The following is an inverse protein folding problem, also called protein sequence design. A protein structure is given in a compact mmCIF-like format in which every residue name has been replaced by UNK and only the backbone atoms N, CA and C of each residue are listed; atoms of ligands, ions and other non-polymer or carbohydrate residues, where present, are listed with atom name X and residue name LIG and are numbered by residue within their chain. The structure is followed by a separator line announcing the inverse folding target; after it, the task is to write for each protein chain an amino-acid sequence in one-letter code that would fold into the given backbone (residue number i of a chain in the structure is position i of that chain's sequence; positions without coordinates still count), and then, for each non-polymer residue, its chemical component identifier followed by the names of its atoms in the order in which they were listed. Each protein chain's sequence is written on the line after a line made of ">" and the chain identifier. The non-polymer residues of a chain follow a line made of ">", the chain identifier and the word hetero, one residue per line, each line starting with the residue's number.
data_IF_098552204130
#
_entry.id   IF_098552204130
#
_cell.length_a   1.000
_cell.length_b   1.000
_cell.length_c   1.000
_cell.angle_alpha   90.00
_cell.angle_beta   90.00
_cell.angle_gamma   90.00
#
_symmetry.space_group_name_H-M   'P 1'
#
loop_
_entity.id
_entity.type
_entity.pdbx_description
1 polymer ?
#
# COMPACT_ATOMS: atom_id res chain seq x y z
N UNK A 1 -5.29 5.15 -18.07
CA UNK A 1 -4.67 5.38 -18.99
C UNK A 1 -4.39 6.63 -18.94
N UNK A 2 -3.26 7.44 -18.76
CA UNK A 2 -2.71 8.97 -19.46
C UNK A 2 -2.64 9.62 -20.48
N UNK A 3 -3.34 9.83 -21.12
CA UNK A 3 -2.96 10.49 -22.46
C UNK A 3 -1.32 11.10 -22.79
N UNK A 4 -0.50 11.13 -21.67
CA UNK A 4 0.99 11.47 -21.49
C UNK A 4 1.72 10.84 -22.50
N UNK A 5 1.68 9.27 -22.70
CA UNK A 5 2.75 8.54 -23.57
C UNK A 5 2.83 9.27 -24.73
N UNK A 6 3.69 9.65 -25.14
CA UNK A 6 3.72 9.61 -26.47
C UNK A 6 3.61 8.77 -28.29
N UNK A 7 2.80 9.15 -29.06
CA UNK A 7 2.31 8.00 -29.81
C UNK A 7 0.88 7.35 -29.33
N UNK A 8 0.02 7.86 -28.28
CA UNK A 8 -1.00 7.39 -27.90
C UNK A 8 -2.00 7.94 -29.33
N UNK A 9 -2.40 7.51 -30.86
CA UNK A 9 -3.03 8.08 -31.64
C UNK A 9 -4.64 7.11 -30.97
N UNK A 10 -5.88 7.81 -31.55
CA UNK A 10 -6.63 7.17 -31.42
C UNK A 10 -7.97 7.69 -30.62
N UNK A 11 -9.18 7.71 -30.49
CA UNK A 11 -10.06 8.16 -29.85
C UNK A 11 -10.36 7.96 -28.40
N UNK A 12 -10.88 8.68 -27.42
CA UNK A 12 -11.36 7.89 -26.17
C UNK A 12 -12.31 6.50 -26.31
N UNK A 13 -13.13 6.57 -27.29
CA UNK A 13 -13.99 5.24 -27.98
C UNK A 13 -12.92 4.15 -28.45
N UNK A 14 -12.11 4.58 -29.41
CA UNK A 14 -11.14 3.46 -29.76
C UNK A 14 -10.14 2.89 -28.75
N UNK A 15 -9.64 3.88 -27.67
CA UNK A 15 -8.79 2.90 -26.54
C UNK A 15 -9.70 2.22 -25.44
N UNK A 16 -11.02 2.74 -25.23
CA UNK A 16 -12.25 1.97 -24.46
C UNK A 16 -12.49 0.76 -25.09
N UNK A 17 -12.56 0.90 -26.73
CA UNK A 17 -12.82 -0.68 -27.01
C UNK A 17 -11.78 -1.44 -27.52
N UNK A 18 -10.73 -0.68 -27.51
CA UNK A 18 -9.45 -1.91 -27.76
C UNK A 18 -9.16 -2.69 -26.04
N UNK A 19 -8.91 -1.78 -24.92
CA UNK A 19 -9.01 -2.05 -24.15
C UNK A 19 -10.19 -3.55 -23.87
N UNK A 20 -11.41 -3.32 -24.12
CA UNK A 20 -12.10 -4.51 -23.69
C UNK A 20 -11.81 -5.96 -24.52
N UNK A 21 -11.88 -5.68 -25.71
CA UNK A 21 -11.68 -6.95 -26.90
C UNK A 21 -10.63 -6.83 -26.14
N UNK A 22 -9.21 -6.67 -26.14
CA UNK A 22 -8.27 -7.19 -25.49
C UNK A 22 -8.29 -7.77 -24.32
N UNK A 23 -9.28 -7.63 -23.17
CA UNK A 23 -8.83 -8.16 -21.95
C UNK A 23 -10.21 -9.42 -22.21
N UNK A 24 -10.90 -9.20 -22.96
CA UNK A 24 -12.29 -9.98 -23.60
C UNK A 24 -11.78 -11.24 -23.77
N UNK A 25 -10.66 -11.22 -24.63
CA UNK A 25 -10.13 -12.20 -25.34
C UNK A 25 -8.96 -12.71 -24.96
N UNK A 26 -8.31 -11.99 -23.94
CA UNK A 26 -7.26 -12.93 -22.99
C UNK A 26 -8.31 -13.67 -21.80
N UNK A 27 -8.99 -13.18 -21.17
CA UNK A 27 -9.80 -14.15 -20.04
C UNK A 27 -10.42 -14.99 -21.04
N UNK A 28 -11.03 -15.37 -22.05
CA UNK A 28 -11.14 -16.02 -22.85
C UNK A 28 -10.27 -17.17 -22.96
N UNK A 29 -8.85 -16.78 -23.40
CA UNK A 29 -7.85 -17.77 -23.68
C UNK A 29 -7.53 -17.94 -22.23
N UNK A 30 -7.09 -17.56 -21.25
CA UNK A 30 -6.55 -18.07 -19.85
C UNK A 30 -7.60 -18.55 -18.98
N UNK A 31 -9.26 -18.61 -19.30
CA UNK A 31 -9.88 -19.30 -18.73
C UNK A 31 -10.23 -18.70 -16.94
N UNK A 32 -10.37 -19.60 -16.32
CA UNK A 32 -10.82 -19.67 -14.92
C UNK A 32 -9.73 -20.03 -13.70
N UNK A 33 -8.66 -20.68 -15.42
CA UNK A 33 -7.11 -21.22 -14.46
C UNK A 33 -5.85 -20.44 -13.90
N UNK A 34 -5.93 -19.49 -14.70
CA UNK A 34 -5.17 -17.80 -14.38
C UNK A 34 -5.97 -16.35 -14.24
N UNK A 35 -5.11 -15.81 -12.85
CA UNK A 35 -5.32 -14.76 -12.70
C UNK A 35 -5.03 -13.71 -14.10
N UNK A 36 -5.60 -12.64 -14.39
CA UNK A 36 -5.61 -11.64 -15.02
C UNK A 36 -6.10 -10.42 -14.22
N UNK A 37 -5.17 -9.53 -14.32
CA UNK A 37 -4.89 -8.01 -13.74
C UNK A 37 -4.33 -6.96 -14.00
N UNK A 38 -5.33 -6.30 -13.86
CA UNK A 38 -4.40 -4.71 -14.52
C UNK A 38 -4.06 -3.68 -13.28
N UNK A 39 -2.43 -2.89 -13.66
CA UNK A 39 -2.03 -2.29 -13.09
C UNK A 39 -2.76 -0.67 -13.82
N UNK A 40 -3.37 0.25 -13.27
CA UNK A 40 -4.51 1.43 -13.18
C UNK A 40 -3.74 2.43 -12.68
N UNK A 41 -4.18 3.81 -13.63
CA UNK A 41 -3.42 5.24 -13.19
C UNK A 41 -4.59 5.78 -11.56
N UNK A 42 -4.20 6.80 -11.37
CA UNK A 42 -4.35 7.26 -10.21
C UNK A 42 -5.51 8.73 -10.30
N UNK A 43 -5.61 9.54 -11.68
CA UNK A 43 -6.24 10.70 -11.82
C UNK A 43 -7.68 10.46 -12.08
N UNK A 44 -8.61 10.86 -10.75
CA UNK A 44 -9.88 10.64 -10.83
C UNK A 44 -10.83 11.07 -11.89
N UNK A 45 -10.16 11.84 -12.75
CA UNK A 45 -10.47 12.97 -14.22
C UNK A 45 -10.31 11.80 -15.09
N UNK A 46 -9.44 11.22 -15.14
CA UNK A 46 -9.40 10.06 -16.15
C UNK A 46 -9.60 8.62 -16.00
N UNK A 47 -9.91 8.82 -14.48
CA UNK A 47 -10.61 7.07 -14.37
C UNK A 47 -12.61 7.27 -14.31
N UNK A 48 -13.32 8.30 -14.25
CA UNK A 48 -14.12 9.01 -14.54
C UNK A 48 -14.49 8.64 -15.89
N UNK A 49 -13.96 8.52 -17.18
CA UNK A 49 -13.92 8.66 -18.30
C UNK A 49 -14.05 6.96 -18.69
N UNK A 50 -12.78 6.31 -17.84
CA UNK A 50 -12.86 4.78 -18.19
C UNK A 50 -14.54 3.89 -18.14
N UNK A 51 -14.49 3.18 -19.34
CA UNK A 51 -15.49 2.24 -18.91
C UNK A 51 -15.33 0.74 -18.15
N UNK A 52 -15.05 1.14 -16.71
CA UNK A 52 -14.62 -0.26 -15.85
C UNK A 52 -15.87 -0.79 -15.86
N UNK A 53 -16.94 -0.55 -15.74
CA UNK A 53 -18.20 -1.80 -15.56
C UNK A 53 -18.00 -2.92 -17.08
N UNK A 54 -17.41 -2.41 -17.97
CA UNK A 54 -17.66 -3.37 -19.18
C UNK A 54 -16.24 -4.45 -19.27
N UNK A 55 -15.23 -4.11 -18.23
CA UNK A 55 -14.04 -4.28 -18.13
C UNK A 55 -13.71 -5.56 -16.88
N UNK A 56 -14.32 -4.80 -15.75
CA UNK A 56 -13.70 -5.20 -14.11
C UNK A 56 -14.25 -6.85 -14.23
N UNK A 57 -15.35 -7.05 -14.86
CA UNK A 57 -15.81 -8.83 -14.86
C UNK A 57 -14.60 -9.48 -15.77
N UNK A 58 -13.72 -9.38 -16.64
CA UNK A 58 -12.35 -10.19 -17.27
C UNK A 58 -11.77 -10.04 -16.41
N UNK A 59 -11.33 -8.94 -15.66
CA UNK A 59 -10.22 -9.38 -14.40
C UNK A 59 -10.05 -9.61 -13.12
N UNK A 60 -9.55 -10.38 -12.21
CA UNK A 60 -9.32 -11.07 -10.90
C UNK A 60 -9.49 -9.64 -10.39
N UNK A 61 -8.65 -8.53 -10.83
CA UNK A 61 -8.28 -7.48 -9.28
C UNK A 61 -7.85 -6.04 -10.10
N UNK A 62 -7.90 -5.24 -10.04
CA UNK A 62 -7.18 -4.01 -10.41
C UNK A 62 -5.95 -3.60 -9.31
N UNK A 63 -4.56 -3.36 -9.88
CA UNK A 63 -3.59 -2.76 -9.06
C UNK A 63 -3.33 -1.16 -9.17
N UNK A 64 -4.60 -0.39 -8.75
CA UNK A 64 -4.06 0.83 -8.40
C UNK A 64 -3.25 1.69 -8.16
N UNK A 65 -2.22 2.12 -9.01
CA UNK A 65 -0.79 2.50 -8.76
C UNK A 65 -1.09 4.05 -7.79
N UNK A 66 -0.98 4.06 -6.49
CA UNK A 66 -1.83 5.10 -5.69
C UNK A 66 -0.42 5.44 -4.97
N UNK A 67 0.79 5.88 -5.84
CA UNK A 67 1.71 6.75 -5.59
C UNK A 67 2.16 7.04 -6.90
N UNK A 68 3.38 8.13 -6.97
CA UNK A 68 3.78 8.93 -8.13
C UNK A 68 2.61 10.18 -8.44
N UNK A 69 1.69 10.68 -7.42
CA UNK A 69 0.91 11.64 -7.28
C UNK A 69 1.62 12.57 -7.45
N UNK A 70 2.97 12.89 -7.19
CA UNK A 70 3.99 13.76 -7.09
C UNK A 70 5.40 13.30 -7.44
N UNK A 71 6.04 14.07 -8.17
CA UNK A 71 7.36 12.91 -8.02
C UNK A 71 8.38 14.07 -8.56
N UNK A 72 9.93 14.05 -8.27
CA UNK A 72 11.38 14.86 -8.76
C UNK A 72 11.23 15.39 -10.02
N UNK A 73 10.25 15.10 -11.64
CA UNK A 73 10.30 16.08 -12.60
C UNK A 73 9.32 17.05 -12.53
N UNK A 74 8.39 17.81 -11.33
CA UNK A 74 8.02 18.40 -10.79
C UNK A 74 8.65 19.65 -10.12
N UNK A 75 8.72 21.17 -10.31
CA UNK A 75 9.56 22.16 -10.16
C UNK A 75 8.90 22.88 -8.64
N UNK A 76 8.03 21.52 -7.82
CA UNK A 76 7.54 21.88 -7.01
C UNK A 76 7.85 20.77 -5.73
N UNK A 77 7.76 20.54 -4.35
CA UNK A 77 7.80 19.68 -3.63
C UNK A 77 6.35 19.07 -3.25
N UNK A 78 6.28 17.79 -3.27
CA UNK A 78 4.73 17.24 -3.11
C UNK A 78 4.98 15.52 -2.40
N UNK A 79 3.80 15.46 -2.04
CA UNK A 79 3.63 13.72 -1.90
C UNK A 79 3.90 12.95 -2.69
N UNK A 80 4.49 11.98 -2.69
CA UNK A 80 5.01 10.61 -3.40
C UNK A 80 3.41 10.01 -3.18
N UNK A 81 2.73 9.77 -2.51
CA UNK A 81 1.48 8.77 -2.19
C UNK A 81 0.57 8.92 -0.92
N UNK A 82 0.11 10.44 -1.04
CA UNK A 82 -0.44 10.94 0.30
C UNK A 82 -1.69 10.24 -0.15
N UNK A 83 -2.45 9.66 1.44
CA UNK A 83 -3.48 8.61 1.48
C UNK A 83 -5.13 9.77 1.84
N UNK A 84 -4.69 11.46 2.22
CA UNK A 84 -5.82 12.27 1.96
C UNK A 84 -5.15 13.42 1.42
N UNK A 85 -5.72 14.15 1.17
CA UNK A 85 -5.88 15.74 0.27
C UNK A 85 -5.00 16.57 1.80
N UNK A 86 -3.94 17.08 1.41
CA UNK A 86 -3.79 18.57 2.28
C UNK A 86 -4.76 19.80 1.78
N UNK A 87 -4.94 20.57 3.13
CA UNK A 87 -5.82 21.95 2.70
C UNK A 87 -4.99 22.48 2.45
N UNK A 88 -3.35 22.50 2.03
CA UNK A 88 -2.49 23.76 2.07
C UNK A 88 -2.36 23.29 0.34
N UNK A 89 -2.71 22.37 0.04
CA UNK A 89 -2.86 22.23 -1.84
C UNK A 89 -4.04 22.59 -2.20
N UNK A 90 -3.51 24.07 -2.12
CA UNK A 90 -5.10 25.02 -2.70
C UNK A 90 -5.42 25.16 -4.41
N UNK A 91 -4.50 24.89 -5.66
CA UNK A 91 -4.03 24.63 -6.56
C UNK A 91 -5.29 23.71 -7.54
N UNK A 92 -7.18 24.15 -7.45
CA UNK A 92 -6.97 23.78 -8.09
C UNK A 92 -7.63 24.19 -9.29
N UNK A 93 -6.78 24.50 -9.92
CA UNK A 93 -6.45 25.39 -11.64
C UNK A 93 -6.40 24.22 -12.68
N UNK A 94 -7.46 24.12 -13.58
CA UNK A 94 -7.43 23.46 -14.45
C UNK A 94 -6.37 23.35 -15.63
N UNK A 95 -5.65 23.77 -15.71
CA UNK A 95 -4.76 24.40 -16.67
C UNK A 95 -3.42 23.53 -15.49
N UNK A 96 -3.71 22.01 -15.85
CA UNK A 96 -2.04 21.18 -16.39
C UNK A 96 -1.44 21.04 -14.91
N UNK A 97 -1.52 21.97 -13.53
CA UNK A 97 -0.51 21.40 -12.57
C UNK A 97 -1.07 19.60 -11.95
N UNK A 98 -0.59 19.09 -11.50
CA UNK A 98 -0.24 17.74 -10.92
C UNK A 98 -1.05 18.20 -9.46
N UNK A 99 -0.83 19.32 -8.93
CA UNK A 99 -0.86 19.94 -7.60
C UNK A 99 -2.71 20.20 -7.05
N UNK A 100 -3.34 19.38 -7.78
CA UNK A 100 -4.59 19.25 -7.35
C UNK A 100 -4.79 18.45 -6.24
N UNK A 101 -6.14 19.62 -5.16
CA UNK A 101 -6.46 18.41 -4.20
C UNK A 101 -7.24 16.73 -4.34
N UNK A 102 -7.41 16.70 -5.79
CA UNK A 102 -7.71 15.24 -6.18
C UNK A 102 -6.19 14.21 -6.47
N UNK A 103 -5.11 14.58 -6.09
CA UNK A 103 -4.42 13.52 -6.42
C UNK A 103 -3.63 12.97 -4.98
N UNK A 104 -4.44 12.03 -4.71
CA UNK A 104 -4.07 11.40 -3.85
C UNK A 104 -4.88 10.42 -3.40
N UNK A 105 -4.80 8.99 -2.26
CA UNK A 105 -5.04 7.80 -2.69
C UNK A 105 -6.75 7.58 -2.57
N UNK A 106 -7.01 8.53 -1.59
CA UNK A 106 -8.44 8.36 -1.17
C UNK A 106 -9.15 8.78 -2.28
N UNK A 107 -9.00 9.98 -2.72
CA UNK A 107 -9.74 10.16 -4.10
C UNK A 107 -9.78 9.27 -5.21
N UNK A 108 -8.50 8.67 -5.77
CA UNK A 108 -8.57 7.75 -6.37
C UNK A 108 -9.33 6.69 -6.38
N UNK A 109 -9.04 6.20 -5.05
CA UNK A 109 -9.89 4.87 -4.86
C UNK A 109 -11.54 5.10 -4.71
N UNK A 110 -12.19 6.16 -3.93
CA UNK A 110 -13.63 7.10 -4.11
C UNK A 110 -13.46 7.15 -5.77
N UNK A 111 -13.08 7.10 -6.93
CA UNK A 111 -13.41 7.33 -8.01
C UNK A 111 -13.83 6.00 -8.84
N UNK A 112 -12.56 5.32 -8.14
CA UNK A 112 -13.19 3.26 -8.46
C UNK A 112 -14.28 2.83 -8.18
N UNK A 113 -14.60 2.98 -6.79
CA UNK A 113 -15.58 3.06 -6.28
C UNK A 113 -17.21 3.45 -6.51
N UNK A 114 -17.30 5.12 -6.74
CA UNK A 114 -18.08 5.66 -7.74
C UNK A 114 -18.17 4.73 -9.04
N UNK A 115 -17.29 4.80 -9.61
CA UNK A 115 -17.40 4.14 -10.78
C UNK A 115 -17.75 2.73 -10.92
N UNK A 116 -18.02 1.95 -9.87
CA UNK A 116 -18.79 0.60 -9.39
C UNK A 116 -18.05 -0.40 -9.82
N UNK A 117 -16.88 -0.48 -9.32
CA UNK A 117 -15.39 -1.51 -8.93
C UNK A 117 -16.19 -2.05 -8.07
N UNK A 118 -16.28 -3.18 -8.07
CA UNK A 118 -16.33 -3.75 -6.16
C UNK A 118 -15.02 -3.89 -5.90
N UNK A 119 -15.40 -3.27 -4.47
CA UNK A 119 -14.31 -3.48 -3.42
C UNK A 119 -13.21 -4.66 -3.36
N UNK A 120 -13.46 -5.25 -3.10
CA UNK A 120 -12.86 -6.83 -3.60
C UNK A 120 -12.14 -7.18 -4.57
N UNK A 121 -12.13 -6.10 -5.49
CA UNK A 121 -11.22 -6.53 -6.65
C UNK A 121 -10.23 -5.25 -6.38
N UNK A 122 -9.88 -4.00 -5.83
CA UNK A 122 -9.44 -2.85 -5.95
C UNK A 122 -8.18 -3.29 -4.60
N UNK A 123 -6.77 -3.69 -5.46
CA UNK A 123 -5.72 -3.15 -4.88
C UNK A 123 -4.77 -2.38 -4.68
N UNK A 124 -4.60 -1.75 -3.76
CA UNK A 124 -4.35 -0.21 -3.28
C UNK A 124 -2.43 -0.33 -3.38
N UNK A 125 -1.84 0.22 -4.01
CA UNK A 125 0.07 0.68 -4.31
C UNK A 125 0.05 0.94 -3.28
N UNK A 126 1.58 0.48 -2.41
CA UNK A 126 2.34 0.90 -1.91
C UNK A 126 3.70 1.35 -2.46
N UNK A 127 4.36 2.86 -2.67
CA UNK A 127 5.68 2.84 -2.91
C UNK A 127 6.58 2.21 -1.38
N UNK A 128 7.69 1.42 -2.46
CA UNK A 128 9.19 0.89 -1.40
C UNK A 128 10.23 1.96 -1.43
N UNK A 129 9.54 3.32 -2.16
CA UNK A 129 10.56 4.09 -2.32
C UNK A 129 10.00 5.86 -2.24
N UNK A 130 11.26 6.62 -2.27
CA UNK A 130 10.88 8.07 -1.95
C UNK A 130 11.48 8.58 -3.19
N UNK A 131 10.76 9.92 -3.24
CA UNK A 131 10.96 11.22 -4.15
C UNK A 131 11.46 11.66 -3.60
N UNK A 132 13.49 12.45 -3.98
CA UNK A 132 13.54 13.55 -3.75
C UNK A 132 13.47 15.15 -4.51
N UNK A 133 13.27 16.08 -3.86
CA UNK A 133 13.90 17.46 -4.60
C UNK A 133 14.99 18.03 -3.86
N UNK A 134 15.55 18.80 -4.63
CA UNK A 134 16.85 19.66 -4.61
C UNK A 134 16.34 21.16 -4.51
N UNK A 135 17.98 22.23 -4.14
CA UNK A 135 17.68 23.43 -3.89
C UNK A 135 15.81 24.23 -3.10
N UNK A 136 15.29 23.13 -2.43
CA UNK A 136 14.10 23.98 -1.37
C UNK A 136 14.76 24.66 -0.64
N UNK A 137 14.85 25.71 -1.19
CA UNK A 137 15.53 26.88 0.45
C UNK A 137 14.44 27.84 1.01
N UNK A 138 13.14 27.74 0.57
CA UNK A 138 11.90 27.98 1.29
C UNK A 138 11.75 27.30 2.34
N UNK A 139 11.95 27.62 3.78
CA UNK A 139 11.88 26.42 4.52
C UNK A 139 10.26 26.43 5.21
N UNK A 140 9.56 27.45 4.87
CA UNK A 140 8.24 27.34 5.54
C UNK A 140 7.32 26.15 5.01
N UNK A 141 6.31 25.51 5.49
CA UNK A 141 6.23 24.34 6.00
C UNK A 141 6.91 22.85 5.60
N UNK A 142 8.09 23.30 6.65
CA UNK A 142 9.05 22.82 6.22
C UNK A 142 9.74 21.93 4.60
N UNK A 143 9.39 22.65 3.72
CA UNK A 143 9.30 22.64 2.35
C UNK A 143 8.64 21.86 1.77
N UNK A 144 7.60 21.52 2.68
CA UNK A 144 6.26 20.86 1.65
C UNK A 144 5.66 22.38 0.57
N UNK A 145 5.36 21.83 -0.15
CA UNK A 145 4.73 22.88 -1.46
C UNK A 145 5.45 23.99 -1.94
N UNK A 146 7.17 23.60 -1.40
CA UNK A 146 7.86 24.79 -2.21
C UNK A 146 8.39 24.65 -3.42
N UNK A 147 9.03 25.57 -4.13
CA UNK A 147 9.63 25.36 -5.41
C UNK A 147 11.22 24.29 -5.27
N UNK A 148 11.62 23.90 -6.22
CA UNK A 148 12.24 22.75 -5.97
C UNK A 148 13.43 22.60 -7.68
N UNK A 149 14.69 22.50 -7.90
CA UNK A 149 15.22 22.75 -8.85
C UNK A 149 14.10 21.49 -10.04
N UNK A 150 14.76 21.48 -11.28
CA UNK A 150 14.37 20.56 -12.69
C UNK A 150 14.80 19.38 -12.33
N UNK A 151 16.61 19.74 -11.49
CA UNK A 151 17.33 18.37 -11.50
C UNK A 151 17.34 17.63 -9.66
N UNK A 152 16.71 16.73 -9.93
CA UNK A 152 16.59 15.75 -8.85
C UNK A 152 18.09 15.76 -7.70
N UNK A 153 17.76 15.42 -6.59
CA UNK A 153 19.25 15.19 -5.88
C UNK A 153 19.71 13.78 -6.20
N UNK A 154 21.25 13.13 -6.27
CA UNK A 154 21.57 11.80 -6.22
C UNK A 154 20.74 11.30 -5.10
N UNK A 155 19.82 10.10 -5.76
CA UNK A 155 19.29 9.01 -4.93
C UNK A 155 20.15 8.03 -4.87
N UNK A 156 19.60 6.67 -4.48
CA UNK A 156 20.13 5.25 -4.29
C UNK A 156 20.78 5.31 -5.45
N UNK A 157 20.12 4.84 -7.12
CA UNK A 157 21.00 4.43 -8.24
C UNK A 157 20.98 5.79 -9.11
N UNK A 158 20.46 7.05 -8.37
CA UNK A 158 20.32 7.94 -9.08
C UNK A 158 19.09 8.81 -9.27
N UNK A 159 19.04 10.18 -9.67
CA UNK A 159 17.55 10.24 -10.17
C UNK A 159 17.14 10.66 -9.54
N UNK A 160 17.29 11.29 -7.95
CA UNK A 160 16.50 11.44 -6.74
C UNK A 160 15.15 10.47 -6.32
N UNK A 161 15.56 8.87 -6.46
CA UNK A 161 14.82 8.16 -6.02
C UNK A 161 15.69 7.33 -5.27
N UNK A 162 14.72 7.23 -3.74
CA UNK A 162 15.45 6.76 -2.68
C UNK A 162 15.04 5.53 -2.56
N UNK A 163 15.79 4.57 -2.34
CA UNK A 163 15.36 2.94 -1.87
C UNK A 163 14.47 3.01 -0.37
N UNK A 164 13.29 3.01 -0.19
CA UNK A 164 12.86 2.66 1.60
C UNK A 164 13.98 1.82 2.63
N UNK A 165 14.99 1.27 2.31
CA UNK A 165 15.83 0.48 2.65
C UNK A 165 16.87 1.64 3.26
N UNK A 166 17.55 2.63 1.73
CA UNK A 166 18.27 3.88 2.59
C UNK A 166 18.07 4.71 3.20
N UNK A 167 16.85 4.96 3.01
CA UNK A 167 15.89 6.16 3.46
C UNK A 167 16.16 5.71 5.14
N UNK A 168 16.25 4.59 5.56
CA UNK A 168 15.43 4.46 6.83
C UNK A 168 16.90 3.64 7.46
N UNK A 169 17.64 3.70 6.78
CA UNK A 169 19.31 3.00 7.54
C UNK A 169 20.29 3.81 7.58
N UNK A 170 20.68 5.15 6.15
CA UNK A 170 21.53 6.14 5.98
C UNK A 170 21.12 7.06 6.17
N UNK A 171 19.79 7.87 5.16
CA UNK A 171 19.52 8.90 5.00
C UNK A 171 18.42 9.24 6.11
N UNK A 172 17.71 9.03 6.62
CA UNK A 172 16.69 9.53 7.71
C UNK A 172 18.30 10.02 9.02
N UNK A 173 19.29 9.88 9.01
CA UNK A 173 20.33 10.34 10.28
C UNK A 173 20.92 11.89 9.51
N UNK A 174 21.16 12.54 8.23
CA UNK A 174 21.30 13.99 8.26
C UNK A 174 19.93 14.08 8.13
N UNK A 175 18.84 14.29 7.94
CA UNK A 175 17.71 14.94 7.80
C UNK A 175 16.64 14.60 9.37
N UNK A 176 15.75 15.92 9.35
CA UNK A 176 14.53 15.77 9.94
C UNK A 176 13.71 15.02 9.62
N UNK A 177 12.90 14.23 10.02
CA UNK A 177 11.23 13.71 9.46
C UNK A 177 10.68 14.78 10.34
N UNK A 178 9.63 14.85 9.08
CA UNK A 178 8.27 15.33 9.42
C UNK A 178 7.09 14.45 9.17
N UNK A 179 5.96 14.50 9.60
CA UNK A 179 4.52 14.02 9.52
C UNK A 179 3.21 14.77 9.29
N UNK A 180 2.84 14.69 8.33
CA UNK A 180 1.63 15.79 7.54
C UNK A 180 0.46 14.70 8.32
N UNK A 181 0.01 15.11 9.28
CA UNK A 181 -0.98 14.26 9.69
C UNK A 181 -2.40 14.59 9.06
N UNK A 182 -2.48 15.65 7.52
CA UNK A 182 -3.80 15.81 7.15
C UNK A 182 -3.59 14.54 6.00
N UNK A 183 -2.15 14.55 5.39
CA UNK A 183 -1.91 13.48 4.49
C UNK A 183 -1.56 11.94 4.75
N UNK A 184 -1.55 11.62 6.38
CA UNK A 184 -1.00 10.68 6.91
C UNK A 184 0.17 10.16 5.97
N UNK A 185 1.16 10.56 5.69
CA UNK A 185 2.63 10.39 5.31
C UNK A 185 3.71 10.99 5.45
N UNK A 186 4.97 10.53 6.09
CA UNK A 186 5.94 11.31 6.86
C UNK A 186 6.57 11.65 5.45
N UNK A 187 7.84 12.56 5.63
CA UNK A 187 9.27 13.34 4.53
C UNK A 187 9.82 13.43 5.16
N UNK A 188 11.13 13.65 4.91
CA UNK A 188 12.27 14.24 5.21
C UNK A 188 12.54 15.67 4.81
N UNK A 189 13.40 16.53 5.42
CA UNK A 189 13.75 17.58 5.01
C UNK A 189 15.32 17.85 6.13
N UNK A 190 16.26 18.58 4.38
CA UNK A 190 17.65 19.26 5.35
C UNK A 190 17.36 20.10 4.32
N UNK A 191 17.06 21.03 5.53
CA UNK A 191 17.31 22.79 5.35
C UNK A 191 18.84 23.34 4.59
N UNK A 192 19.53 22.52 5.64
CA UNK A 192 21.07 23.09 5.39
C UNK A 192 21.76 22.83 3.68
N UNK A 193 21.13 21.29 2.93
CA UNK A 193 21.28 21.21 1.93
C UNK A 193 20.15 21.27 0.78
N UNK A 194 19.19 21.72 1.10
CA UNK A 194 17.71 21.83 0.61
C UNK A 194 17.47 20.85 -0.29
N UNK A 195 17.41 19.73 0.68
CA UNK A 195 16.94 18.67 0.35
C UNK A 195 15.86 17.83 0.63
N UNK A 196 15.08 17.61 -0.21
CA UNK A 196 13.28 17.62 0.53
C UNK A 196 13.21 16.47 -0.09
N UNK A 197 12.80 14.90 0.42
CA UNK A 197 12.05 13.94 0.00
C UNK A 197 10.81 13.02 0.89
N UNK A 198 9.84 12.51 -0.37
CA UNK A 198 8.82 12.14 -0.06
C UNK A 198 8.84 10.33 0.17
N UNK A 199 8.02 9.73 0.97
CA UNK A 199 8.65 8.35 1.15
C UNK A 199 7.10 7.47 1.93
N UNK A 200 7.01 6.46 2.29
CA UNK A 200 6.91 5.59 3.38
C UNK A 200 7.31 5.19 4.23
N UNK A 201 6.72 5.04 5.95
CA UNK A 201 6.95 4.07 6.73
C UNK A 201 6.03 3.22 7.29
N UNK A 202 6.63 3.16 8.23
CA UNK A 202 5.27 1.90 9.36
C UNK A 202 4.11 2.58 9.56
N UNK A 203 4.13 4.13 9.79
CA UNK A 203 3.52 4.52 10.45
C UNK A 203 2.41 5.05 9.23
N UNK A 204 2.62 5.37 7.94
CA UNK A 204 1.85 5.59 6.89
C UNK A 204 1.48 4.35 6.56
N UNK A 205 1.82 3.31 6.28
CA UNK A 205 0.91 2.09 6.07
C UNK A 205 0.35 1.63 6.94
N UNK A 206 0.08 1.87 8.31
CA UNK A 206 -1.09 1.42 8.83
C UNK A 206 -1.71 2.27 8.46
N UNK A 207 -2.29 3.72 8.22
CA UNK A 207 -3.18 4.50 7.96
C UNK A 207 -3.39 3.57 6.79
N UNK A 208 -3.36 3.37 5.66
CA UNK A 208 -3.65 2.62 4.23
C UNK A 208 -3.82 1.33 5.19
N UNK A 209 -3.31 0.73 5.68
CA UNK A 209 -4.40 -0.82 5.91
C UNK A 209 -5.26 -0.40 6.91
N UNK A 210 -5.24 0.50 7.66
CA UNK A 210 -6.44 0.71 8.40
C UNK A 210 -7.88 1.37 6.95
N UNK A 211 -7.57 2.23 6.57
CA UNK A 211 -7.92 2.37 4.74
C UNK A 211 -8.94 1.56 3.98
N UNK A 212 -7.45 0.07 4.22
CA UNK A 212 -7.95 -0.85 3.32
C UNK A 212 -8.65 -1.26 3.52
N UNK A 213 -9.05 -1.86 5.02
CA UNK A 213 -9.80 -2.69 5.62
C UNK A 213 -11.42 -1.88 5.62
N UNK A 214 -11.33 -0.22 6.09
CA UNK A 214 -12.57 0.48 6.39
C UNK A 214 -13.41 -0.34 5.24
N UNK A 215 -12.70 0.21 3.76
CA UNK A 215 -13.51 0.17 2.40
C UNK A 215 -13.44 -1.05 1.42
N UNK A 216 -12.87 -1.78 2.60
CA UNK A 216 -13.10 -3.61 1.95
C UNK A 216 -12.23 -3.57 0.87
N UNK A 217 -11.07 -3.56 0.77
CA UNK A 217 -10.50 -3.91 -0.40
C UNK A 217 -9.78 -5.11 -0.33
N UNK A 218 -9.64 -5.58 -1.57
CA UNK A 218 -8.90 -6.61 -1.82
C UNK A 218 -7.49 -6.87 -1.16
N UNK A 219 -6.49 -5.99 -1.34
CA UNK A 219 -5.18 -5.80 0.01
C UNK A 219 -4.29 -4.96 -0.70
N UNK A 220 -3.45 -5.13 -0.37
CA UNK A 220 -2.11 -4.38 -1.41
C UNK A 220 -0.94 -4.99 -2.37
N UNK A 221 -0.27 -4.05 -2.84
CA UNK A 221 1.12 -4.23 -3.84
C UNK A 221 1.65 -3.04 -3.80
N UNK A 222 3.19 -3.52 -4.05
CA UNK A 222 4.44 -2.94 -4.01
C UNK A 222 4.97 -2.47 -4.76
N UNK A 223 5.78 -1.30 -5.12
CA UNK A 223 6.62 -1.24 -6.20
C UNK A 223 8.03 -0.38 -5.52
N UNK A 224 8.97 -1.20 -5.84
CA UNK A 224 9.08 -2.53 -6.09
C UNK A 224 9.94 -3.29 -4.65
N UNK A 225 10.14 -4.76 -4.88
CA UNK A 225 10.21 -5.45 -3.63
C UNK A 225 11.50 -5.28 -3.25
N UNK A 226 12.48 -5.46 -4.23
CA UNK A 226 14.11 -4.53 -4.04
C UNK A 226 14.22 -3.54 -3.10
N UNK A 227 13.68 -2.96 -3.21
CA UNK A 227 13.82 -1.57 -2.24
C UNK A 227 13.44 -1.86 -0.98
N UNK A 228 12.64 -2.73 -0.07
CA UNK A 228 12.29 -3.20 0.64
C UNK A 228 12.98 -4.41 1.41
N UNK A 229 14.39 -4.86 1.06
CA UNK A 229 14.85 -5.84 1.31
C UNK A 229 14.63 -6.39 2.04
N UNK A 230 14.32 -6.43 3.56
CA UNK A 230 14.07 -7.67 5.12
C UNK A 230 12.54 -7.53 5.04
N UNK A 231 11.80 -6.52 4.02
CA UNK A 231 10.31 -6.94 4.04
C UNK A 231 9.43 -6.17 5.05
N UNK A 232 9.80 -5.24 5.67
CA UNK A 232 9.75 -4.52 6.89
C UNK A 232 8.39 -3.72 6.45
N UNK A 233 8.29 -3.04 5.50
CA UNK A 233 6.92 -2.41 4.95
C UNK A 233 5.60 -3.33 4.34
N UNK A 234 6.49 -4.16 3.50
CA UNK A 234 5.50 -5.58 3.14
C UNK A 234 5.35 -6.96 3.80
N UNK A 235 5.65 -7.17 4.93
CA UNK A 235 5.56 -8.06 6.23
C UNK A 235 4.62 -7.02 7.40
N UNK A 236 4.56 -5.84 7.43
CA UNK A 236 4.13 -4.93 8.25
C UNK A 236 2.65 -4.98 7.82
N UNK A 237 1.91 -4.67 6.66
CA UNK A 237 1.07 -4.75 5.53
C UNK A 237 0.35 -5.80 5.38
N UNK A 238 1.55 -7.21 5.49
CA UNK A 238 0.82 -8.37 5.39
C UNK A 238 -0.30 -8.55 7.35
N UNK A 239 0.95 -8.65 7.70
CA UNK A 239 0.76 -8.43 9.43
C UNK A 239 -1.04 -7.66 9.73
N UNK A 240 -0.90 -6.53 9.32
CA UNK A 240 -1.62 -5.66 9.44
C UNK A 240 -3.51 -5.68 8.58
N UNK A 241 -3.36 -6.55 7.37
CA UNK A 241 -4.24 -7.17 6.16
C UNK A 241 -4.65 -8.29 7.16
N UNK A 242 -4.21 -8.85 7.50
CA UNK A 242 -4.32 -10.21 7.83
C UNK A 242 -5.03 -10.48 9.23
N UNK A 243 -4.44 -9.57 10.54
CA UNK A 243 -4.98 -9.24 11.57
C UNK A 243 -6.06 -9.17 12.49
N UNK A 244 -7.20 -9.08 11.21
CA UNK A 244 -8.67 -9.26 11.35
C UNK A 244 -9.03 -10.84 11.16
N UNK A 245 -8.47 -11.87 10.35
CA UNK A 245 -8.41 -13.39 10.99
C UNK A 245 -8.40 -13.74 12.39
N UNK A 246 -7.44 -12.60 13.29
CA UNK A 246 -7.42 -12.98 14.80
C UNK A 246 -8.35 -12.90 15.75
N UNK A 247 -9.09 -11.32 15.76
CA UNK A 247 -9.71 -11.49 17.12
C UNK A 247 -10.98 -12.02 17.09
N UNK A 248 -11.66 -11.96 15.95
CA UNK A 248 -13.31 -12.59 15.84
C UNK A 248 -13.34 -14.42 15.99
N UNK A 249 -12.05 -14.59 15.24
CA UNK A 249 -11.86 -16.23 15.21
C UNK A 249 -11.17 -16.85 16.39
N UNK A 250 -9.75 -15.90 17.35
CA UNK A 250 -9.15 -16.39 18.59
C UNK A 250 -10.50 -16.66 19.69
N UNK A 251 -11.73 -15.89 20.06
CA UNK A 251 -12.56 -16.63 20.42
C UNK A 251 -13.51 -17.69 20.48
N UNK A 252 -13.14 -18.12 19.32
CA UNK A 252 -13.61 -19.51 18.95
C UNK A 252 -12.29 -20.60 18.41
N UNK A 253 -11.20 -20.18 18.76
CA UNK A 253 -10.32 -21.26 18.94
C UNK A 253 -10.81 -22.48 20.09
N UNK A 254 -10.55 -23.35 19.97
CA UNK A 254 -10.82 -24.49 20.69
C UNK A 254 -9.32 -24.89 21.69
N UNK A 255 -9.67 -24.66 22.97
CA UNK A 255 -8.18 -24.80 23.68
C UNK A 255 -7.77 -26.22 23.14
N UNK A 256 -6.25 -26.67 23.52
CA UNK A 256 -6.07 -27.65 23.11
C UNK A 256 -6.38 -28.87 23.84
N UNK A 257 -5.82 -30.30 23.65
CA UNK A 257 -7.03 -31.31 24.14
C UNK A 257 -5.76 -32.50 23.93
N UNK A 258 -5.68 -33.38 25.18
CA UNK A 258 -5.26 -34.66 24.90
C UNK A 258 -5.27 -35.20 24.09
N UNK A 259 -5.41 -36.68 23.23
CA UNK A 259 -5.73 -37.30 22.74
C UNK A 259 -6.79 -36.78 21.51
N UNK A 260 -6.45 -35.47 21.17
CA UNK A 260 -7.23 -35.48 19.90
C UNK A 260 -6.12 -35.11 18.60
N UNK A 261 -7.09 -35.55 18.04
CA UNK A 261 -6.96 -35.36 16.27
C UNK A 261 -6.73 -33.75 15.69
N UNK A 262 -5.42 -33.27 15.30
CA UNK A 262 -4.80 -32.38 15.02
C UNK A 262 -4.38 -32.46 13.64
N UNK A 263 -4.63 -31.61 12.31
CA UNK A 263 -3.95 -31.48 11.05
C UNK A 263 -2.87 -30.72 11.18
N UNK A 264 -2.26 -30.21 10.09
CA UNK A 264 -1.48 -29.03 9.52
C UNK A 264 -2.60 -28.15 9.66
N UNK A 265 -2.02 -26.94 10.31
CA UNK A 265 -2.50 -25.48 10.78
C UNK A 265 -4.14 -25.34 11.19
N UNK A 266 -3.80 -26.59 11.68
CA UNK A 266 -5.26 -26.26 13.11
C UNK A 266 -4.51 -25.22 14.20
N UNK A 267 -5.15 -24.32 14.79
CA UNK A 267 -4.90 -23.97 15.65
C UNK A 267 -5.36 -23.95 17.17
N UNK A 268 -4.70 -24.25 17.76
CA UNK A 268 -5.42 -23.87 19.57
C UNK A 268 -4.71 -23.01 20.71
N UNK A 269 -5.92 -23.15 21.52
CA UNK A 269 -5.06 -21.80 22.93
C UNK A 269 -4.72 -22.71 23.87
N UNK A 270 -3.53 -22.63 24.47
CA UNK A 270 -2.79 -23.53 25.37
C UNK A 270 -2.08 -22.18 26.46
N UNK A 271 -2.41 -22.10 27.75
CA UNK A 271 -1.56 -20.74 28.39
C UNK A 271 -1.94 -19.99 28.08
N UNK A 272 -2.67 -18.98 27.08
CA UNK A 272 -3.00 -17.91 26.93
C UNK A 272 -2.06 -17.73 26.13
N UNK A 273 -1.44 -18.34 24.93
CA UNK A 273 -0.77 -18.56 24.21
C UNK A 273 -1.26 -19.31 22.49
N UNK A 274 -1.32 -18.88 21.38
CA UNK A 274 -1.92 -19.45 20.35
C UNK A 274 -0.36 -20.24 19.57
N UNK A 275 -0.68 -21.64 19.27
CA UNK A 275 -0.21 -22.64 18.88
C UNK A 275 -0.42 -23.12 17.87
N UNK A 276 0.01 -23.31 16.40
CA UNK A 276 -0.37 -23.37 15.15
C UNK A 276 0.11 -25.35 15.08
N UNK A 277 -0.34 -26.24 14.44
CA UNK A 277 0.13 -27.50 14.66
C UNK A 277 0.79 -27.31 13.02
N UNK A 278 1.90 -27.96 13.00
CA UNK A 278 2.99 -28.22 11.83
C UNK A 278 3.21 -29.60 11.28
N UNK A 279 2.70 -30.56 12.13
CA UNK A 279 2.38 -31.75 11.61
C UNK A 279 1.48 -32.43 12.21
N UNK A 280 0.47 -33.11 11.34
CA UNK A 280 -1.03 -34.09 11.40
C UNK A 280 -0.31 -34.82 12.55
N UNK A 281 -1.00 -35.46 13.71
CA UNK A 281 -0.61 -36.02 14.87
C UNK A 281 -2.07 -36.51 15.50
N UNK A 282 -1.97 -37.24 16.54
CA UNK A 282 -2.88 -37.55 17.65
C UNK A 282 -2.05 -36.88 18.75
N UNK A 283 -2.17 -35.93 19.38
CA UNK A 283 -1.96 -35.52 20.69
C UNK A 283 -1.72 -37.06 22.02
N UNK A 284 -0.75 -36.60 22.49
CA UNK A 284 -0.99 -37.31 23.63
C UNK A 284 -0.35 -36.20 25.09
N UNK A 285 -0.72 -36.68 26.37
CA UNK A 285 -1.02 -36.29 27.37
C UNK A 285 0.02 -35.09 27.61
N UNK A 286 1.72 -35.91 27.47
CA UNK A 286 2.71 -34.91 27.59
C UNK A 286 3.54 -34.31 26.39
N UNK A 287 2.45 -33.97 25.45
CA UNK A 287 2.89 -33.52 24.00
C UNK A 287 1.87 -32.17 24.24
N UNK A 288 2.54 -31.60 24.93
CA UNK A 288 1.74 -30.09 24.72
C UNK A 288 2.55 -28.86 23.64
N UNK A 289 1.60 -27.86 23.12
CA UNK A 289 2.20 -27.51 22.30
C UNK A 289 3.85 -26.43 23.02
N UNK A 290 3.69 -26.47 23.99
CA UNK A 290 5.40 -25.60 24.12
C UNK A 290 6.12 -26.62 24.65
N UNK A 291 6.19 -28.29 24.77
CA UNK A 291 6.93 -29.12 24.93
C UNK A 291 7.41 -29.49 23.78
N UNK A 292 6.89 -29.56 22.69
CA UNK A 292 6.89 -30.35 21.23
C UNK A 292 6.80 -29.48 20.24
N UNK A 293 7.87 -28.13 20.14
CA UNK A 293 8.24 -27.66 19.09
C UNK A 293 8.49 -28.33 17.53
N UNK A 294 8.25 -29.89 17.85
CA UNK A 294 8.37 -30.32 16.51
C UNK A 294 6.87 -30.59 15.68
N UNK A 295 5.96 -30.51 16.74
CA UNK A 295 4.61 -30.33 16.21
C UNK A 295 3.61 -29.64 16.34
N UNK A 296 4.27 -28.30 16.64
CA UNK A 296 3.40 -27.20 17.55
C UNK A 296 4.78 -26.06 17.23
N UNK A 297 4.02 -24.89 16.66
CA UNK A 297 4.65 -23.22 16.34
C UNK A 297 3.69 -22.12 17.43
N UNK A 298 4.61 -21.61 18.44
CA UNK A 298 3.86 -20.22 18.39
C UNK A 298 3.52 -19.46 17.86
N UNK A 299 2.44 -18.98 17.34
CA UNK A 299 1.71 -17.77 16.44
C UNK A 299 1.93 -16.46 17.50
N UNK A 300 1.18 -16.35 18.50
CA UNK A 300 0.65 -15.12 19.30
C UNK A 300 0.89 -15.69 21.02
N UNK A 301 1.57 -14.34 21.02
CA UNK A 301 1.55 -14.52 23.01
C UNK A 301 0.01 -13.41 23.34
N UNK A 302 -1.11 -14.12 23.77
CA UNK A 302 -2.09 -12.96 23.39
C UNK A 302 -1.74 -12.11 25.00
N UNK A 303 -1.73 -10.83 24.82
CA UNK A 303 -1.70 -9.97 26.09
C UNK A 303 -3.03 -9.63 26.59
N UNK A 304 -2.99 -10.16 27.95
CA UNK A 304 -4.28 -10.01 28.45
C UNK A 304 -4.41 -8.23 28.47
N UNK A 305 -5.78 -8.18 27.57
CA UNK A 305 -6.57 -6.79 28.23
C UNK A 305 -6.64 -6.71 29.52
N UNK A 306 -5.72 -6.39 30.30
CA UNK A 306 -5.98 -5.19 31.83
C UNK A 306 -6.75 -4.19 30.80
N UNK A 307 -7.75 -4.04 31.42
CA UNK A 307 -8.87 -3.14 31.31
C UNK A 307 -8.37 -2.41 32.13
N UNK A 308 -7.48 -1.15 32.03
CA UNK A 308 -7.38 -0.19 33.25
C UNK A 308 -8.73 1.02 32.21
N UNK A 309 -9.74 0.77 32.46
CA UNK A 309 -10.62 2.19 32.32
C UNK A 309 -9.82 3.35 33.67
N UNK A 310 -9.32 3.98 32.63
CA UNK A 310 -9.56 5.70 33.55
C UNK A 310 -9.84 6.58 32.67
#
# INVERSE_FOLDING_TARGET
>A
MSDSWPNHSGSLEDKQRNLYLFLKELRRQLDTKYFLTLATGVNPDHISKMNLPKIIDFVDWINVVTYNFHNNQELQTGHNAPLYKNDNETLDDASASSYTSKMNCHAAIQAYLSARVPPNKIVMGIPLYGHGWQEVTNTTLNGFLQAASSVPPNGTWGDGSFDYDDIKNDVIRSYTRYWDDQSKVPFLFNSSTGIWISYEDLESVKWKCDYMKKYRLAGAFFWELSKDRKGELIGATFNALNKDIDVLSMNRLRSWKANAQYYVDDHVKYDDKIYRCIRSHKSVVDQTPPAENSLWSLEYISVSTASTRV
#
